data_IF_625173114012
#
_entry.id   IF_625173114012
#
_cell.length_a   1.000
_cell.length_b   1.000
_cell.length_c   1.000
_cell.angle_alpha   90.00
_cell.angle_beta   90.00
_cell.angle_gamma   90.00
#
_symmetry.space_group_name_H-M   'P 1'
#
loop_
_entity.id
_entity.type
_entity.pdbx_description
1 polymer ?
#
# COMPACT_ATOMS: atom_id res chain seq x y z
N UNK A 1 14.81 2.26 -8.32
CA UNK A 1 13.62 2.45 -8.57
C UNK A 1 13.40 3.93 -7.53
N UNK A 2 13.18 4.59 -7.67
CA UNK A 2 12.49 5.78 -7.18
C UNK A 2 11.28 5.99 -7.05
N UNK A 3 10.38 6.44 -6.01
CA UNK A 3 8.84 6.56 -5.43
C UNK A 3 7.86 6.93 -7.23
N UNK A 4 8.49 7.48 -7.76
CA UNK A 4 7.96 7.70 -9.00
C UNK A 4 7.92 6.59 -10.26
N UNK A 5 9.11 5.83 -10.48
CA UNK A 5 9.06 5.05 -10.98
C UNK A 5 8.26 4.12 -10.53
N UNK A 6 7.95 3.27 -9.18
CA UNK A 6 6.90 2.83 -8.39
C UNK A 6 5.30 3.24 -8.30
N UNK A 7 5.18 4.41 -8.63
CA UNK A 7 4.06 4.49 -8.52
C UNK A 7 3.68 4.75 -10.06
N UNK A 8 4.59 4.93 -11.31
CA UNK A 8 3.98 4.76 -12.65
C UNK A 8 4.09 3.07 -12.69
N UNK A 9 4.35 2.24 -12.10
CA UNK A 9 3.84 1.01 -12.09
C UNK A 9 2.76 0.05 -11.27
N UNK A 10 2.70 0.59 -10.32
CA UNK A 10 1.44 0.41 -9.32
C UNK A 10 0.48 0.98 -10.31
N UNK A 11 0.72 2.44 -10.90
CA UNK A 11 -0.68 2.81 -11.59
C UNK A 11 -1.06 1.92 -13.01
N UNK A 12 -0.15 1.43 -13.51
CA UNK A 12 -0.55 0.19 -14.56
C UNK A 12 -1.51 -0.76 -13.71
N UNK A 13 -0.86 -0.97 -12.97
CA UNK A 13 -1.47 -2.41 -12.79
C UNK A 13 -3.01 -2.29 -12.07
N UNK A 14 -3.29 -0.96 -11.38
CA UNK A 14 -4.67 -0.65 -11.06
C UNK A 14 -5.30 -0.51 -11.82
N UNK A 15 -5.04 -0.02 -13.11
CA UNK A 15 -5.76 0.15 -14.69
C UNK A 15 -5.86 -1.38 -14.82
N UNK A 16 -5.30 -2.42 -15.32
CA UNK A 16 -5.74 -3.65 -15.17
C UNK A 16 -6.58 -4.00 -14.40
N UNK A 17 -6.49 -3.80 -12.88
CA UNK A 17 -7.67 -4.04 -11.96
C UNK A 17 -8.98 -3.00 -11.98
N UNK A 18 -9.11 -1.74 -12.91
CA UNK A 18 -10.37 -1.52 -13.33
C UNK A 18 -10.82 -2.22 -14.07
N UNK A 19 -9.90 -2.74 -15.00
CA UNK A 19 -10.76 -3.25 -16.29
C UNK A 19 -11.22 -4.49 -15.68
N UNK A 20 -10.49 -5.07 -15.63
CA UNK A 20 -10.98 -6.66 -14.57
C UNK A 20 -12.58 -6.39 -13.68
N UNK A 21 -12.40 -5.16 -13.06
CA UNK A 21 -13.83 -4.70 -12.43
C UNK A 21 -14.49 -4.34 -12.95
N UNK A 22 -14.76 -3.60 -14.48
CA UNK A 22 -15.78 -3.11 -15.63
C UNK A 22 -16.09 -4.64 -15.93
N UNK A 23 -15.40 -5.67 -16.66
CA UNK A 23 -16.02 -6.88 -16.92
C UNK A 23 -16.57 -7.59 -16.02
N UNK A 24 -16.50 -7.76 -15.07
CA UNK A 24 -16.79 -8.39 -13.90
C UNK A 24 -17.99 -8.24 -13.00
N UNK A 25 -18.11 -6.68 -12.81
CA UNK A 25 -18.28 -5.80 -12.28
C UNK A 25 -19.64 -5.20 -12.34
N UNK A 26 -19.10 -4.87 -14.13
CA UNK A 26 -19.84 -3.38 -14.80
C UNK A 26 -19.00 -2.15 -14.07
N UNK A 27 -18.20 -2.15 -12.99
CA UNK A 27 -18.31 -0.59 -12.63
C UNK A 27 -16.89 -0.88 -11.95
N UNK A 28 -16.17 -0.10 -11.67
CA UNK A 28 -14.83 0.05 -10.63
C UNK A 28 -15.32 0.11 -9.39
N UNK A 29 -14.23 0.10 -8.44
CA UNK A 29 -13.90 0.23 -7.27
C UNK A 29 -13.88 1.28 -7.01
N UNK A 30 -15.13 1.85 -5.75
CA UNK A 30 -14.84 3.56 -5.47
C UNK A 30 -13.84 3.44 -4.47
N UNK A 31 -13.29 4.71 -3.88
CA UNK A 31 -12.28 5.07 -3.11
C UNK A 31 -12.34 4.44 -1.67
N UNK A 32 -13.68 4.69 -1.09
CA UNK A 32 -13.83 3.73 -0.09
C UNK A 32 -13.83 2.17 -0.09
N UNK A 33 -14.07 1.75 -0.97
CA UNK A 33 -13.95 0.67 -1.54
C UNK A 33 -12.41 0.35 -1.85
N UNK A 34 -11.78 0.85 -2.30
CA UNK A 34 -9.95 0.94 -2.02
C UNK A 34 -9.62 0.76 -0.73
N UNK A 35 -9.98 1.84 0.07
CA UNK A 35 -9.45 1.98 1.17
C UNK A 35 -10.32 0.81 2.40
N UNK A 36 -11.05 -0.01 2.27
CA UNK A 36 -11.38 -1.48 2.72
C UNK A 36 -10.99 -1.97 2.28
N UNK A 37 -9.93 -2.30 0.76
CA UNK A 37 -8.81 -3.26 0.48
C UNK A 37 -8.14 -3.41 0.91
N UNK A 38 -7.77 -1.88 1.43
CA UNK A 38 -6.20 -1.90 2.11
C UNK A 38 -6.26 -2.01 3.56
N UNK A 39 -7.47 -2.18 4.32
CA UNK A 39 -7.58 -2.94 5.71
C UNK A 39 -7.33 -3.97 5.67
N UNK A 40 -7.79 -4.90 4.58
CA UNK A 40 -7.39 -6.42 4.49
C UNK A 40 -6.45 -6.38 4.73
N UNK A 41 -4.96 -5.37 3.94
CA UNK A 41 -3.48 -6.07 3.54
C UNK A 41 -3.27 -5.69 4.59
N UNK A 42 -3.33 -4.50 5.12
CA UNK A 42 -3.23 -3.91 6.47
C UNK A 42 -2.91 -5.33 7.89
N UNK A 43 -4.03 -5.96 7.61
CA UNK A 43 -4.34 -6.78 8.26
C UNK A 43 -3.88 -8.46 8.16
N UNK A 44 -3.63 -8.83 7.23
CA UNK A 44 -2.95 -9.73 6.86
C UNK A 44 -0.97 -9.43 6.61
N UNK A 45 -0.77 -8.27 6.54
CA UNK A 45 0.66 -7.77 7.00
C UNK A 45 1.16 -8.00 8.85
N UNK A 46 -0.09 -7.14 9.34
CA UNK A 46 -0.06 -7.52 10.71
C UNK A 46 -0.11 -9.27 11.56
N UNK A 47 -0.76 -9.95 11.22
CA UNK A 47 -0.71 -11.57 10.92
C UNK A 47 1.00 -11.79 10.57
N UNK A 48 1.48 -11.69 9.70
CA UNK A 48 2.60 -11.99 9.00
C UNK A 48 3.62 -11.23 9.83
N UNK A 49 3.98 -10.18 10.35
CA UNK A 49 4.74 -9.69 11.16
C UNK A 49 4.74 -10.40 12.76
N UNK A 50 3.69 -10.58 13.65
CA UNK A 50 3.34 -11.37 14.25
C UNK A 50 3.99 -12.74 14.08
N UNK A 51 3.96 -13.96 13.35
CA UNK A 51 4.45 -14.75 12.78
C UNK A 51 5.68 -14.05 12.85
N UNK A 52 6.57 -13.47 12.28
CA UNK A 52 7.87 -13.39 11.87
C UNK A 52 8.61 -13.05 13.45
N UNK A 53 8.33 -12.58 14.54
CA UNK A 53 8.09 -12.36 15.47
C UNK A 53 8.01 -13.49 16.55
N UNK A 54 7.72 -14.68 15.97
CA UNK A 54 7.49 -15.88 16.73
C UNK A 54 6.08 -16.48 17.51
N UNK A 55 4.78 -15.34 17.58
CA UNK A 55 3.84 -15.51 18.58
C UNK A 55 2.94 -16.11 17.54
N UNK A 56 3.09 -16.48 16.60
CA UNK A 56 2.05 -17.45 15.46
C UNK A 56 2.82 -18.24 14.46
N UNK A 57 2.17 -19.27 13.69
CA UNK A 57 2.67 -20.11 12.77
C UNK A 57 3.48 -18.91 11.46
N UNK A 58 4.15 -18.83 10.92
CA UNK A 58 4.47 -18.25 9.27
C UNK A 58 3.94 -18.88 7.91
N UNK A 59 2.94 -19.06 7.73
CA UNK A 59 2.95 -20.21 6.51
C UNK A 59 3.30 -18.97 5.52
N UNK A 60 3.84 -19.28 4.56
CA UNK A 60 4.65 -19.13 3.67
C UNK A 60 5.55 -18.39 3.92
N UNK A 61 6.10 -17.94 4.94
CA UNK A 61 7.48 -17.45 5.16
C UNK A 61 7.71 -16.46 5.27
N UNK A 62 8.88 -16.01 5.45
CA UNK A 62 9.27 -14.54 4.81
C UNK A 62 9.06 -14.38 3.59
N UNK A 63 9.01 -14.88 2.60
CA UNK A 63 8.36 -14.29 1.14
C UNK A 63 6.77 -13.83 1.25
N UNK A 64 5.87 -13.94 2.32
CA UNK A 64 4.53 -13.68 2.39
C UNK A 64 4.87 -12.76 2.85
N UNK A 65 5.81 -12.19 4.34
CA UNK A 65 6.30 -10.43 4.73
C UNK A 65 6.33 -9.91 3.29
N UNK A 66 7.26 -9.99 2.68
CA UNK A 66 7.92 -9.36 1.79
C UNK A 66 6.78 -9.40 0.49
N UNK A 67 5.75 -9.68 0.69
CA UNK A 67 4.08 -10.19 -0.48
C UNK A 67 3.36 -8.69 0.05
N UNK A 68 2.93 -8.79 1.81
CA UNK A 68 1.77 -7.77 2.26
C UNK A 68 2.59 -6.20 2.58
N UNK A 69 3.97 -6.46 2.36
CA UNK A 69 4.59 -5.34 2.81
C UNK A 69 4.37 -4.43 1.34
N UNK A 70 4.69 -5.43 0.17
CA UNK A 70 4.32 -4.63 -1.55
C UNK A 70 2.97 -4.31 -1.76
N UNK A 71 2.11 -4.67 -1.30
CA UNK A 71 0.78 -4.75 -1.28
C UNK A 71 0.35 -3.86 -0.40
N UNK A 72 0.78 -3.49 0.89
CA UNK A 72 0.57 -2.49 1.42
C UNK A 72 1.04 -0.98 0.71
N UNK A 73 2.23 -0.96 0.31
CA UNK A 73 2.66 -0.36 -0.31
C UNK A 73 1.92 0.50 -2.04
N UNK A 74 1.54 -0.47 -2.45
CA UNK A 74 0.83 -0.48 -4.02
C UNK A 74 -0.43 0.30 -3.21
N UNK A 75 -1.23 -0.36 -1.95
CA UNK A 75 -2.56 0.36 -1.98
C UNK A 75 -2.25 1.97 -1.32
N UNK A 76 -1.33 2.06 -0.75
CA UNK A 76 -0.82 3.74 -0.39
C UNK A 76 -0.58 4.75 -1.68
N UNK A 77 0.13 4.39 -2.98
CA UNK A 77 0.53 4.78 -4.18
C UNK A 77 -1.15 5.25 -4.54
N UNK A 78 -2.27 3.92 -5.08
CA UNK A 78 -3.31 4.34 -5.53
C UNK A 78 -3.71 4.89 -4.76
N UNK A 79 -4.09 4.82 -3.64
CA UNK A 79 -4.92 6.18 -2.98
C UNK A 79 -4.25 7.29 -2.93
N UNK A 80 -2.71 7.32 -2.81
CA UNK A 80 -1.98 8.76 -2.73
C UNK A 80 -2.81 9.53 -4.54
N UNK A 81 -2.80 8.64 -5.59
CA UNK A 81 -2.99 9.04 -6.63
C UNK A 81 -4.55 9.49 -6.47
N UNK A 82 -5.48 8.63 -6.23
CA UNK A 82 -6.76 9.19 -6.43
C UNK A 82 -7.32 9.95 -5.47
N UNK A 83 -6.44 10.49 -4.43
CA UNK A 83 -6.66 12.05 -4.38
C UNK A 83 -5.90 12.91 -4.43
N UNK A 84 -5.04 12.66 -5.37
CA UNK A 84 -4.22 14.07 -6.23
C UNK A 84 -3.08 14.37 -4.86
N UNK A 85 -1.97 13.34 -4.01
CA UNK A 85 -1.42 13.86 -3.05
C UNK A 85 0.17 13.55 -3.99
N UNK A 86 0.78 14.67 -4.21
CA UNK A 86 2.55 14.15 -4.13
C UNK A 86 2.83 13.46 -2.71
N UNK A 87 2.61 12.14 -3.23
CA UNK A 87 3.33 11.00 -2.21
C UNK A 87 4.62 11.62 -1.35
N UNK A 88 5.94 11.71 -2.34
CA UNK A 88 6.77 12.09 -2.18
C UNK A 88 7.27 13.67 -1.57
N UNK A 89 6.63 14.48 -1.90
CA UNK A 89 7.23 15.82 -1.10
C UNK A 89 5.98 15.70 0.22
N UNK A 90 4.66 14.68 0.32
CA UNK A 90 4.25 15.36 1.41
C UNK A 90 5.18 13.84 2.46
N UNK A 91 5.81 12.94 1.98
CA UNK A 91 6.54 11.92 2.86
C UNK A 91 7.72 13.02 3.59
N UNK A 92 8.37 13.63 3.03
CA UNK A 92 9.75 14.19 3.04
C UNK A 92 9.63 15.28 3.65
N UNK A 93 8.66 15.74 3.78
CA UNK A 93 7.75 17.07 4.57
C UNK A 93 7.47 16.42 5.82
N UNK A 94 6.80 15.18 6.01
CA UNK A 94 6.62 14.97 7.13
C UNK A 94 7.85 14.35 8.05
N UNK A 95 8.77 13.37 7.22
CA UNK A 95 9.77 13.04 7.83
C UNK A 95 10.73 14.43 8.65
N UNK A 96 10.92 15.73 7.87
CA UNK A 96 11.50 16.75 8.57
C UNK A 96 10.71 17.37 9.48
N UNK A 97 9.50 17.61 9.67
CA UNK A 97 8.90 17.70 11.36
C UNK A 97 9.18 16.98 11.98
N UNK A 98 9.02 15.81 11.94
CA UNK A 98 9.35 14.28 12.86
C UNK A 98 11.33 14.94 13.07
N UNK A 99 11.78 14.95 12.01
CA UNK A 99 13.44 14.91 12.90
C UNK A 99 13.54 16.69 13.34
N UNK A 100 12.54 17.46 13.17
CA UNK A 100 12.75 18.55 13.92
C UNK A 100 12.19 18.42 15.51
N UNK A 101 11.15 18.08 15.53
CA UNK A 101 10.44 17.45 16.84
C UNK A 101 11.41 17.10 17.40
N UNK A 102 12.20 15.52 17.52
CA UNK A 102 13.38 15.45 18.20
C UNK A 102 14.44 16.05 18.65
N UNK A 103 15.17 16.73 17.85
CA UNK A 103 16.05 17.65 18.05
C UNK A 103 15.72 19.09 18.75
N UNK A 104 14.66 19.48 19.86
CA UNK A 104 13.91 20.58 21.17
C UNK A 104 13.95 19.76 21.78
#
# INVERSE_FOLDING_TARGET
MDLNELQRRALRIHDLYDELNLRERGRVWTREEFMLGFVGDVGDLAKLVMAQEGARDMPGGRPALEHELADCLWSVLILAHRYNVDLNAAFLRTMDELDRAHRN
#
